data_IF_885508062353
#
_entry.id   IF_885508062353
#
_cell.length_a   1.000
_cell.length_b   1.000
_cell.length_c   1.000
_cell.angle_alpha   90.00
_cell.angle_beta   90.00
_cell.angle_gamma   90.00
#
_symmetry.space_group_name_H-M   'P 1'
#
loop_
_entity.id
_entity.type
_entity.pdbx_description
1 polymer ?
#
# COMPACT_ATOMS: atom_id res chain seq x y z
N UNK A 1 -2.04 -6.32 -28.64
CA UNK A 1 -0.96 -5.36 -27.97
C UNK A 1 -2.13 -5.69 -26.86
N UNK A 2 -1.17 -6.14 -25.54
CA UNK A 2 -1.93 -5.97 -24.10
C UNK A 2 -2.61 -5.09 -23.54
N UNK A 3 -3.96 -5.10 -23.37
CA UNK A 3 -4.54 -4.38 -23.20
C UNK A 3 -4.14 -3.59 -21.38
N UNK A 4 -3.87 -2.71 -20.37
CA UNK A 4 -3.85 -2.56 -19.65
C UNK A 4 -4.88 -2.75 -18.60
N UNK A 5 -4.49 -3.32 -17.20
CA UNK A 5 -6.24 -4.13 -16.64
C UNK A 5 -6.14 -3.03 -15.53
N UNK A 6 -7.78 -2.84 -15.83
CA UNK A 6 -8.49 -1.73 -15.28
C UNK A 6 -8.29 -2.05 -13.50
N UNK A 7 -8.69 -3.45 -12.89
CA UNK A 7 -8.26 -4.26 -11.63
C UNK A 7 -6.88 -5.18 -11.13
N UNK A 8 -6.27 -4.62 -10.21
CA UNK A 8 -5.32 -5.57 -10.05
C UNK A 8 -6.48 -6.61 -9.99
N UNK A 9 -5.28 -8.22 -11.07
CA UNK A 9 -5.61 -9.30 -10.19
C UNK A 9 -4.84 -9.67 -9.34
N UNK A 10 -5.38 -10.56 -8.05
CA UNK A 10 -4.73 -11.20 -7.21
C UNK A 10 -2.95 -11.74 -7.73
N UNK A 11 -2.61 -11.82 -8.68
CA UNK A 11 -0.82 -12.12 -9.17
C UNK A 11 -0.50 -10.31 -8.65
N UNK A 12 -1.54 -9.25 -9.31
CA UNK A 12 -1.10 -8.10 -9.48
C UNK A 12 -1.19 -7.82 -7.77
N UNK A 13 -2.16 -7.95 -7.24
CA UNK A 13 -2.48 -7.39 -5.97
C UNK A 13 -1.24 -7.76 -4.97
N UNK A 14 -0.79 -8.88 -5.20
CA UNK A 14 0.31 -10.11 -4.32
C UNK A 14 1.61 -8.76 -4.38
N UNK A 15 2.11 -8.76 -5.56
CA UNK A 15 3.33 -7.80 -6.37
C UNK A 15 3.14 -6.17 -5.77
N UNK A 16 2.18 -5.63 -5.47
CA UNK A 16 1.80 -4.74 -5.21
C UNK A 16 1.88 -4.21 -3.68
N UNK A 17 1.25 -5.34 -2.60
CA UNK A 17 1.32 -5.63 -1.93
C UNK A 17 2.89 -5.67 -1.07
N UNK A 18 3.71 -6.94 -1.49
CA UNK A 18 4.90 -6.85 -1.95
C UNK A 18 5.70 -5.92 -1.86
N UNK A 19 5.60 -5.17 -2.97
CA UNK A 19 6.22 -3.76 -3.23
C UNK A 19 5.78 -3.04 -1.86
N UNK A 20 4.58 -2.55 -1.41
CA UNK A 20 4.11 -1.84 -0.17
C UNK A 20 5.41 -2.01 1.48
N UNK A 21 5.36 -3.77 1.11
CA UNK A 21 5.96 -3.73 2.21
C UNK A 21 7.70 -3.82 1.86
N UNK A 22 8.56 -3.09 1.10
CA UNK A 22 9.55 -2.97 0.96
C UNK A 22 10.01 -1.32 1.56
N UNK A 23 10.79 -1.15 2.25
CA UNK A 23 10.77 0.31 2.54
C UNK A 23 10.62 1.14 1.99
N UNK A 24 11.74 0.81 0.07
CA UNK A 24 11.14 1.94 -1.04
C UNK A 24 10.16 1.44 -2.08
N UNK A 25 9.52 0.74 -1.50
CA UNK A 25 8.57 0.62 -2.28
C UNK A 25 8.53 -0.71 -3.57
N UNK A 26 9.67 -1.15 -3.69
CA UNK A 26 10.48 -1.82 -4.85
C UNK A 26 9.49 -2.83 -5.25
N UNK A 27 9.18 -3.00 -5.81
CA UNK A 27 8.54 -4.43 -6.69
C UNK A 27 9.49 -5.07 -6.40
N UNK A 28 9.52 -6.70 -6.03
CA UNK A 28 10.76 -7.52 -5.78
C UNK A 28 10.86 -8.27 -6.64
N UNK A 29 12.42 -8.51 -6.97
CA UNK A 29 12.90 -8.72 -8.73
C UNK A 29 12.56 -10.45 -8.65
N UNK A 30 11.78 -10.79 -7.98
CA UNK A 30 11.29 -12.14 -7.89
C UNK A 30 10.16 -12.46 -8.56
N UNK A 31 9.35 -11.29 -9.09
CA UNK A 31 7.92 -11.28 -9.27
C UNK A 31 7.65 -11.13 -10.64
N UNK A 32 6.93 -12.11 -10.84
CA UNK A 32 6.91 -12.24 -12.96
C UNK A 32 7.07 -11.95 -13.49
N UNK A 33 7.87 -11.46 -15.21
CA UNK A 33 7.63 -10.62 -15.62
C UNK A 33 6.61 -10.31 -16.24
N UNK A 34 5.69 -11.08 -16.69
CA UNK A 34 4.26 -10.69 -17.07
C UNK A 34 3.54 -9.81 -15.73
N UNK A 35 3.78 -10.24 -14.73
CA UNK A 35 3.41 -9.38 -13.52
C UNK A 35 3.96 -7.90 -13.80
N UNK A 36 4.94 -7.66 -13.96
CA UNK A 36 6.05 -6.73 -13.29
C UNK A 36 5.42 -5.67 -15.20
N UNK A 37 4.85 -6.09 -16.72
CA UNK A 37 5.05 -5.33 -17.63
C UNK A 37 3.39 -4.88 -17.21
N UNK A 38 2.63 -5.91 -16.81
CA UNK A 38 1.17 -5.49 -16.75
C UNK A 38 0.51 -4.39 -15.61
N UNK A 39 1.40 -4.25 -14.26
CA UNK A 39 1.38 -3.33 -13.33
C UNK A 39 2.44 -2.07 -13.83
N UNK A 40 3.28 -1.96 -15.04
CA UNK A 40 4.03 -1.07 -15.77
C UNK A 40 3.20 -0.25 -16.46
N UNK A 41 2.07 -0.50 -17.60
CA UNK A 41 1.48 -0.55 -18.46
C UNK A 41 0.21 -0.05 -17.95
N UNK A 42 -0.26 -0.52 -16.75
CA UNK A 42 -1.16 0.22 -16.04
C UNK A 42 -0.79 1.40 -15.08
N UNK A 43 0.32 1.89 -15.17
CA UNK A 43 1.11 3.09 -14.40
C UNK A 43 0.95 2.91 -13.02
N UNK A 44 0.57 1.57 -12.65
CA UNK A 44 0.58 1.36 -10.64
C UNK A 44 1.95 1.22 -10.11
N UNK A 45 3.35 1.37 -10.62
CA UNK A 45 4.58 1.48 -10.86
C UNK A 45 4.90 2.16 -11.48
N UNK A 46 6.17 3.15 -10.92
CA UNK A 46 7.01 3.73 -11.70
C UNK A 46 8.77 3.35 -11.54
N UNK A 47 9.29 3.50 -12.64
CA UNK A 47 11.10 3.37 -12.43
C UNK A 47 11.43 4.30 -11.79
N UNK A 48 12.22 4.16 -10.89
CA UNK A 48 12.83 4.87 -9.81
C UNK A 48 13.97 4.82 -9.88
N UNK A 49 14.91 5.44 -9.42
CA UNK A 49 16.39 5.13 -8.75
C UNK A 49 16.89 4.80 -7.47
N UNK A 50 17.85 4.64 -7.29
CA UNK A 50 18.17 3.66 -5.79
C UNK A 50 17.61 4.57 -5.04
N UNK A 51 17.58 6.21 -5.03
CA UNK A 51 17.46 7.08 -4.15
C UNK A 51 15.36 7.74 -3.98
N UNK A 52 15.08 6.79 -5.17
CA UNK A 52 13.07 6.87 -5.28
C UNK A 52 13.05 8.52 -5.91
N UNK A 53 14.12 8.78 -7.15
CA UNK A 53 13.81 9.71 -7.98
C UNK A 53 13.28 9.08 -9.30
N UNK A 54 12.25 9.65 -9.88
CA UNK A 54 11.72 9.51 -10.92
C UNK A 54 13.19 9.18 -12.28
N UNK A 55 13.32 7.74 -12.81
CA UNK A 55 14.22 7.56 -13.60
C UNK A 55 14.55 8.25 -14.78
N UNK A 56 13.33 8.64 -15.22
CA UNK A 56 13.30 9.24 -16.67
C UNK A 56 14.01 10.44 -16.59
N UNK A 57 13.56 11.20 -15.21
CA UNK A 57 14.05 12.98 -15.22
C UNK A 57 15.29 12.72 -14.46
N UNK A 58 16.09 11.73 -14.07
CA UNK A 58 17.62 11.52 -13.63
C UNK A 58 18.42 10.94 -14.37
N UNK A 59 18.01 10.48 -15.79
CA UNK A 59 18.76 10.24 -16.97
C UNK A 59 19.28 11.24 -17.92
N UNK A 60 17.62 12.08 -18.06
CA UNK A 60 17.75 13.39 -18.67
C UNK A 60 18.94 14.53 -17.77
N UNK A 61 19.39 14.33 -16.55
CA UNK A 61 20.16 15.00 -15.81
C UNK A 61 21.63 14.01 -15.52
N UNK A 62 21.63 12.94 -16.30
CA UNK A 62 22.99 12.14 -16.67
C UNK A 62 23.52 11.17 -15.63
N UNK A 63 22.17 10.41 -15.36
CA UNK A 63 22.21 9.57 -14.63
C UNK A 63 22.31 7.79 -15.30
N UNK A 64 23.48 7.52 -14.90
CA UNK A 64 23.92 6.33 -15.63
C UNK A 64 23.94 4.89 -14.92
N UNK A 65 22.92 4.88 -13.42
CA UNK A 65 22.93 3.88 -12.18
C UNK A 65 21.59 3.31 -12.21
N UNK A 66 21.69 2.06 -12.09
CA UNK A 66 20.39 0.75 -11.56
C UNK A 66 19.27 1.73 -11.25
N UNK A 67 18.18 1.14 -11.90
CA UNK A 67 16.76 1.64 -11.52
C UNK A 67 15.76 0.71 -11.40
N UNK A 68 14.91 0.49 -10.25
CA UNK A 68 13.63 -0.03 -10.00
C UNK A 68 12.34 0.05 -9.86
N UNK A 69 11.97 -0.81 -10.02
CA UNK A 69 10.30 -0.71 -10.43
C UNK A 69 9.82 -0.04 -8.94
N UNK A 70 9.01 0.82 -8.34
CA UNK A 70 8.48 1.54 -7.45
C UNK A 70 7.40 1.61 -7.46
N UNK A 71 6.14 1.05 -6.32
CA UNK A 71 4.37 1.34 -6.63
C UNK A 71 4.67 3.06 -6.09
N UNK A 72 3.79 3.50 -6.80
CA UNK A 72 3.21 4.92 -6.77
C UNK A 72 1.83 4.87 -6.24
N UNK A 73 1.66 6.46 -6.07
CA UNK A 73 0.18 6.65 -6.01
C UNK A 73 -1.18 6.24 -6.36
N UNK A 74 -1.04 5.85 -8.00
CA UNK A 74 -2.01 5.28 -8.60
C UNK A 74 -1.89 3.95 -8.29
N UNK A 75 -0.79 2.82 -7.79
CA UNK A 75 -0.91 1.64 -7.60
C UNK A 75 -1.45 1.42 -6.24
N UNK A 76 -1.23 2.06 -5.25
CA UNK A 76 -1.80 2.15 -3.98
C UNK A 76 -3.49 2.66 -4.14
N UNK A 77 -3.56 3.56 -4.80
CA UNK A 77 -5.12 3.34 -5.04
C UNK A 77 -5.89 2.55 -5.71
N UNK A 78 -5.38 1.55 -6.53
CA UNK A 78 -5.24 0.50 -7.05
C UNK A 78 -5.32 -0.75 -6.18
N UNK A 79 -5.32 -0.78 -5.06
CA UNK A 79 -5.53 -1.81 -3.93
C UNK A 79 -6.52 -1.35 -3.33
N UNK A 80 -7.43 -0.47 -3.54
CA UNK A 80 -8.50 -0.22 -2.50
C UNK A 80 -9.54 -0.46 -3.13
N UNK A 81 -11.29 -0.11 -2.23
CA UNK A 81 -12.19 0.23 -2.55
C UNK A 81 -12.52 1.68 -2.31
N UNK A 82 -13.33 2.05 -2.95
CA UNK A 82 -14.05 3.15 -2.67
C UNK A 82 -13.75 3.55 -1.05
N UNK A 83 -14.47 2.31 -0.24
CA UNK A 83 -14.93 2.91 0.80
C UNK A 83 -13.56 2.33 2.08
N UNK A 84 -12.51 1.56 1.34
CA UNK A 84 -11.51 0.72 1.59
C UNK A 84 -10.39 2.44 2.08
N UNK A 85 -10.87 3.00 0.44
CA UNK A 85 -9.51 4.36 0.87
C UNK A 85 -10.40 5.21 1.85
N UNK A 86 -11.68 5.64 1.71
CA UNK A 86 -12.13 6.51 2.81
C UNK A 86 -11.91 6.41 4.71
N UNK A 87 -12.16 4.57 4.53
CA UNK A 87 -12.33 4.27 6.01
C UNK A 87 -10.06 4.42 6.43
N UNK A 88 -9.27 4.28 5.25
CA UNK A 88 -7.70 4.75 5.77
C UNK A 88 -7.63 6.02 5.88
N UNK A 89 -8.14 7.41 4.95
CA UNK A 89 -7.65 8.44 5.83
C UNK A 89 -8.65 8.96 6.39
N UNK A 90 -9.57 8.40 6.72
CA UNK A 90 -10.64 8.86 8.32
C UNK A 90 -9.89 7.98 9.23
N UNK A 91 -9.02 7.62 9.18
CA UNK A 91 -8.48 6.45 10.49
C UNK A 91 -7.89 7.70 11.52
N UNK A 92 -7.94 7.50 12.49
CA UNK A 92 -8.06 8.08 13.49
C UNK A 92 -5.97 8.24 13.73
N UNK A 93 -5.42 9.48 14.67
CA UNK A 93 -3.86 9.60 14.46
C UNK A 93 -3.03 8.40 15.37
N UNK A 94 -3.79 7.48 16.00
CA UNK A 94 -2.96 6.10 16.43
C UNK A 94 -3.79 5.14 15.50
N UNK A 95 -3.71 5.63 14.63
CA UNK A 95 -4.55 4.38 13.48
C UNK A 95 -5.68 3.70 13.86
N UNK A 96 -6.63 3.88 14.57
CA UNK A 96 -7.75 3.65 14.92
C UNK A 96 -8.61 4.10 13.39
N UNK A 97 -9.13 2.53 13.06
CA UNK A 97 -10.16 2.86 12.04
C UNK A 97 -11.57 3.54 12.57
N UNK A 98 -12.27 4.46 11.67
CA UNK A 98 -14.14 4.69 12.38
C UNK A 98 -14.80 3.76 12.70
N UNK A 99 -15.30 4.06 14.01
CA UNK A 99 -16.59 3.44 14.35
C UNK A 99 -17.64 3.49 13.24
N UNK A 100 -18.01 2.29 12.14
CA UNK A 100 -18.77 2.37 11.51
C UNK A 100 -18.37 1.81 10.43
N UNK A 101 -17.20 1.90 10.10
CA UNK A 101 -16.40 1.29 9.29
C UNK A 101 -17.65 -0.37 8.83
N UNK A 102 -17.84 -0.54 7.70
CA UNK A 102 -18.62 -1.35 7.34
C UNK A 102 -17.29 -2.70 7.60
N UNK A 103 -18.08 -3.92 7.81
CA UNK A 103 -17.19 -5.29 8.62
C UNK A 103 -17.00 -5.93 7.06
N UNK A 104 -17.51 -5.66 5.70
CA UNK A 104 -16.65 -6.46 4.70
C UNK A 104 -15.56 -5.49 3.88
N UNK A 105 -15.64 -4.41 4.48
CA UNK A 105 -14.21 -3.42 4.54
C UNK A 105 -13.52 -3.77 5.11
N UNK A 106 -13.33 -3.68 6.62
CA UNK A 106 -12.67 -3.85 7.83
C UNK A 106 -11.87 -5.52 7.45
N UNK A 107 -12.53 -6.43 6.88
CA UNK A 107 -11.86 -7.59 6.56
C UNK A 107 -10.79 -7.52 5.57
N UNK A 108 -11.81 -6.81 4.46
CA UNK A 108 -10.46 -6.86 3.36
C UNK A 108 -9.61 -6.11 3.64
N UNK A 109 -9.36 -4.95 4.43
CA UNK A 109 -7.91 -4.63 4.58
C UNK A 109 -7.41 -5.71 5.44
N UNK A 110 -7.71 -6.01 6.38
CA UNK A 110 -7.77 -7.16 7.29
C UNK A 110 -6.64 -8.34 6.70
N UNK A 111 -7.14 -9.09 5.56
CA UNK A 111 -6.90 -9.95 4.74
C UNK A 111 -5.62 -9.52 4.14
N UNK A 112 -5.41 -8.34 3.66
CA UNK A 112 -4.37 -7.75 3.10
C UNK A 112 -3.52 -7.12 3.86
N UNK A 113 -3.48 -7.75 5.47
CA UNK A 113 -2.49 -7.34 6.21
C UNK A 113 -2.38 -5.83 6.29
N UNK A 114 -3.08 -4.38 6.03
CA UNK A 114 -3.63 -3.65 5.94
C UNK A 114 -3.78 -3.10 7.53
N UNK A 115 -4.73 -3.63 7.83
CA UNK A 115 -5.46 -3.66 9.48
C UNK A 115 -5.11 -4.67 10.51
N UNK A 116 -4.98 -4.35 11.44
CA UNK A 116 -5.24 -5.67 12.62
C UNK A 116 -6.39 -5.16 13.88
N UNK A 117 -6.89 -6.25 14.40
CA UNK A 117 -8.04 -5.95 15.25
C UNK A 117 -7.10 -6.24 16.55
N UNK A 118 -7.37 -4.68 17.19
CA UNK A 118 -6.83 -5.27 19.16
C UNK A 118 -7.82 -4.78 19.99
N UNK A 119 -7.52 -5.67 20.89
CA UNK A 119 -7.97 -4.79 22.21
C UNK A 119 -7.65 -4.13 23.22
N UNK A 120 -8.10 -3.63 24.39
CA UNK A 120 -7.86 -2.62 25.14
C UNK A 120 -6.64 -2.46 25.44
N UNK A 121 -5.91 -3.67 25.38
CA UNK A 121 -4.50 -3.93 26.03
C UNK A 121 -3.83 -3.78 25.02
N UNK A 122 -4.11 -3.71 23.51
CA UNK A 122 -3.68 -3.45 22.41
C UNK A 122 -2.61 -5.17 22.05
N UNK A 123 -3.63 -5.87 22.66
CA UNK A 123 -2.98 -7.33 22.09
C UNK A 123 -3.97 -7.57 20.82
N UNK A 124 -3.44 -8.15 19.88
CA UNK A 124 -3.55 -8.35 18.23
C UNK A 124 -4.58 -10.11 18.28
N UNK A 125 -5.37 -9.85 17.91
CA UNK A 125 -6.86 -10.56 17.55
C UNK A 125 -6.85 -11.28 15.87
N UNK A 126 -6.98 -12.12 15.68
CA UNK A 126 -7.47 -12.70 14.37
C UNK A 126 -8.98 -12.17 13.22
N UNK A 127 -9.91 -11.45 14.39
CA UNK A 127 -11.05 -11.02 13.64
C UNK A 127 -11.51 -9.72 14.60
N UNK A 128 -12.80 -9.05 14.73
CA UNK A 128 -12.72 -8.34 15.42
C UNK A 128 -13.78 -8.74 17.04
N UNK A 129 -13.56 -10.36 17.08
CA UNK A 129 -13.78 -10.74 18.28
C UNK A 129 -15.76 -10.54 18.20
N UNK A 130 -16.60 -10.60 17.12
CA UNK A 130 -18.53 -10.55 17.46
C UNK A 130 -18.45 -11.99 17.38
N UNK A 131 -18.91 -12.12 18.33
CA UNK A 131 -19.75 -13.71 18.79
C UNK A 131 -21.50 -13.66 18.44
N UNK A 132 -22.43 -12.53 17.50
CA UNK A 132 -23.42 -12.45 17.26
C UNK A 132 -24.58 -11.91 18.72
N UNK A 133 -23.80 -11.85 19.74
CA UNK A 133 -24.29 -11.57 21.20
C UNK A 133 -23.80 -9.82 21.49
N UNK A 134 -22.98 -10.04 21.95
CA UNK A 134 -21.96 -8.39 22.01
C UNK A 134 -21.77 -7.34 21.29
N UNK A 135 -21.50 -8.07 19.84
CA UNK A 135 -21.09 -7.66 18.65
C UNK A 135 -19.24 -7.14 19.00
N UNK A 136 -18.76 -6.80 17.60
CA UNK A 136 -17.61 -6.61 17.45
C UNK A 136 -16.49 -6.26 19.35
N UNK A 137 -15.82 -6.99 19.98
CA UNK A 137 -14.92 -6.98 20.87
C UNK A 137 -13.92 -5.86 20.48
N UNK A 138 -13.43 -5.89 19.68
CA UNK A 138 -11.66 -5.72 19.44
C UNK A 138 -12.06 -4.64 17.89
N UNK A 139 -11.17 -3.02 18.00
CA UNK A 139 -11.34 -2.48 17.34
C UNK A 139 -10.10 -2.65 16.12
N UNK A 140 -10.46 -1.71 15.04
CA UNK A 140 -9.52 -2.41 13.99
C UNK A 140 -8.79 -0.86 14.08
N UNK A 141 -7.52 -1.25 13.90
CA UNK A 141 -5.66 -0.74 13.71
C UNK A 141 -5.14 -0.61 12.59
N UNK A 142 -4.51 0.73 12.07
CA UNK A 142 -3.53 -0.12 11.11
C UNK A 142 -2.18 -0.22 10.91
N UNK A 143 -1.66 -1.40 10.56
CA UNK A 143 -0.24 -1.53 10.62
C UNK A 143 0.34 -1.01 10.21
N UNK A 144 1.81 -1.00 10.42
CA UNK A 144 2.52 0.32 9.03
C UNK A 144 2.51 0.28 7.80
N UNK A 145 2.05 -1.37 7.42
CA UNK A 145 1.81 -1.67 5.86
C UNK A 145 0.58 -0.24 5.38
N UNK A 146 -0.31 -0.48 6.42
CA UNK A 146 -1.62 0.20 5.75
C UNK A 146 -1.35 1.55 5.97
N UNK A 147 -0.58 2.02 7.02
CA UNK A 147 0.25 3.48 7.14
C UNK A 147 0.80 3.96 6.03
N UNK A 148 2.06 3.22 5.09
CA UNK A 148 2.11 3.23 4.15
C UNK A 148 1.35 3.06 2.64
N UNK A 149 0.22 2.60 2.99
CA UNK A 149 -0.72 2.47 1.85
C UNK A 149 -1.18 4.14 1.87
N UNK A 150 -1.89 4.38 2.60
CA UNK A 150 -2.20 5.69 2.98
C UNK A 150 -1.64 6.84 2.97
N UNK A 151 -0.08 7.05 3.48
CA UNK A 151 0.70 7.96 3.93
C UNK A 151 2.02 7.99 2.76
N UNK A 152 2.39 7.17 1.91
CA UNK A 152 3.23 6.70 1.09
C UNK A 152 4.69 6.00 1.86
N UNK A 153 5.43 5.94 1.63
CA UNK A 153 6.74 5.70 1.84
C UNK A 153 7.49 6.93 2.67
N UNK A 154 8.17 6.94 3.67
CA UNK A 154 8.93 8.17 4.18
C UNK A 154 9.49 8.28 3.51
N UNK A 155 9.77 9.90 2.54
CA UNK A 155 10.41 10.06 1.81
C UNK A 155 11.83 10.29 2.87
N UNK A 156 13.14 9.10 2.67
CA UNK A 156 14.07 9.53 2.89
C UNK A 156 14.63 11.18 2.66
N UNK A 157 14.82 11.89 3.33
CA UNK A 157 14.31 13.28 3.53
C UNK A 157 14.68 14.17 2.24
N UNK A 158 13.82 15.38 2.50
CA UNK A 158 13.76 16.44 1.61
C UNK A 158 15.26 16.87 1.72
N UNK A 159 16.43 16.26 0.66
CA UNK A 159 17.33 17.15 0.74
C UNK A 159 16.87 18.94 0.95
N UNK A 160 17.42 19.73 2.21
CA UNK A 160 17.17 21.13 2.22
C UNK A 160 17.70 21.40 0.98
N UNK A 161 16.93 22.31 0.08
CA UNK A 161 17.96 23.33 -1.09
C UNK A 161 18.57 24.13 -0.32
N UNK A 162 19.47 23.60 0.04
CA UNK A 162 20.89 25.05 0.51
C UNK A 162 21.33 25.88 -0.76
N UNK A 163 20.48 27.12 -0.29
CA UNK A 163 20.82 28.61 -1.50
C UNK A 163 22.30 28.45 -2.11
#
# INVERSE_FOLDING_TARGET
MATAPKNPTPAHRRALLAALADDKGRVPESTNTRVQDAIWLAHWVTEVTNTGRAAAGARWAGYGGPTFLSINSRGRSALLTDAGHTALHAAAPEGRLPEGTPWPTAMALHHDGLIEFRDADATVHPNDGDNGVRGPLYAPYLTELGRRLATGFPQAHRTPQTV
#
